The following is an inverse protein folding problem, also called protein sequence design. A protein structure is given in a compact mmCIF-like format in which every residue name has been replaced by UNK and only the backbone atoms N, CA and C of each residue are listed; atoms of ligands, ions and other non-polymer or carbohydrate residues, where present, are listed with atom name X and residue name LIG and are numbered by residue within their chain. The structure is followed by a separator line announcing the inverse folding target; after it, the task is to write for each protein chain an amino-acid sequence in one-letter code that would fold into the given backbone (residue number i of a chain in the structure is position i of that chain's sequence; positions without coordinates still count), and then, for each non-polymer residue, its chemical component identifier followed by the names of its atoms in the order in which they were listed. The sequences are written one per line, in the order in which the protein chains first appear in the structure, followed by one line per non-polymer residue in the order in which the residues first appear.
data_IF_461105319434
#
_entry.id   IF_461105319434
#
_cell.length_a   1.000
_cell.length_b   1.000
_cell.length_c   1.000
_cell.angle_alpha   90.00
_cell.angle_beta   90.00
_cell.angle_gamma   90.00
#
_symmetry.space_group_name_H-M   'P 1'
#
loop_
_entity.id
_entity.type
_entity.pdbx_description
1 polymer ?
#
# COMPACT_ATOMS: atom_id res chain seq x y z
N UNK A 1 13.71 5.62 18.03
CA UNK A 1 13.45 4.55 18.42
C UNK A 1 12.81 3.70 17.29
N UNK A 2 13.66 2.33 16.35
CA UNK A 2 13.03 2.29 15.11
C UNK A 2 12.30 0.68 15.85
N UNK A 3 10.46 0.65 15.53
CA UNK A 3 10.50 -0.44 15.70
C UNK A 3 10.12 -1.69 14.60
N UNK A 4 10.31 -2.90 15.46
CA UNK A 4 10.86 -3.94 14.29
C UNK A 4 10.02 -5.11 14.39
N UNK A 5 10.02 -5.85 13.61
CA UNK A 5 8.85 -7.15 13.60
C UNK A 5 9.48 -8.22 14.53
N UNK A 6 10.40 -8.09 15.26
CA UNK A 6 10.70 -9.10 16.66
C UNK A 6 10.56 -8.74 17.71
N UNK A 7 10.16 -6.76 17.99
CA UNK A 7 9.49 -6.30 19.04
C UNK A 7 7.74 -6.90 19.01
N UNK A 8 7.75 -6.91 17.68
CA UNK A 8 6.05 -7.11 17.37
C UNK A 8 5.43 -8.05 17.96
N UNK A 9 6.21 -9.40 17.17
CA UNK A 9 5.92 -10.84 17.75
C UNK A 9 6.67 -11.20 17.72
N UNK A 10 7.60 -11.85 18.85
CA UNK A 10 8.54 -12.13 19.23
C UNK A 10 7.97 -14.01 18.96
N UNK A 11 6.90 -14.49 19.25
CA UNK A 11 6.90 -16.04 19.22
C UNK A 11 7.11 -16.65 17.59
N UNK A 12 6.53 -15.70 16.45
CA UNK A 12 6.36 -15.46 15.43
C UNK A 12 8.02 -15.73 15.41
N UNK A 13 8.34 -14.49 15.20
CA UNK A 13 10.37 -14.28 15.01
C UNK A 13 10.73 -15.49 15.24
N UNK A 14 10.99 -16.24 16.52
CA UNK A 14 11.23 -17.84 17.56
C UNK A 14 11.29 -18.75 16.41
N UNK A 15 9.65 -19.07 15.63
CA UNK A 15 9.52 -19.94 15.35
C UNK A 15 10.04 -20.02 14.21
N UNK A 16 10.40 -18.56 13.61
CA UNK A 16 11.15 -18.56 12.19
C UNK A 16 12.49 -18.82 12.36
N UNK A 17 13.48 -18.11 13.37
CA UNK A 17 14.97 -18.82 13.68
C UNK A 17 14.59 -19.93 13.70
N UNK A 18 14.29 -21.13 14.03
CA UNK A 18 13.70 -22.21 14.51
C UNK A 18 14.31 -23.08 13.27
N UNK A 19 13.16 -22.53 12.14
CA UNK A 19 12.95 -22.89 10.42
C UNK A 19 13.72 -23.09 9.79
N UNK A 20 14.17 -21.46 10.11
CA UNK A 20 15.38 -21.22 9.06
C UNK A 20 17.23 -21.80 9.37
N UNK A 21 17.10 -22.69 10.68
CA UNK A 21 18.21 -23.61 10.76
C UNK A 21 18.50 -24.37 10.28
N UNK A 22 17.29 -24.64 9.53
CA UNK A 22 16.85 -26.71 8.72
C UNK A 22 18.30 -26.84 8.11
N UNK A 23 18.69 -27.64 7.85
CA UNK A 23 19.31 -27.83 6.75
C UNK A 23 19.35 -27.58 5.25
N UNK A 24 18.13 -27.62 4.77
CA UNK A 24 16.90 -27.64 3.69
C UNK A 24 17.14 -25.79 3.76
N UNK A 25 16.93 -25.34 4.51
CA UNK A 25 16.68 -23.81 4.29
C UNK A 25 18.18 -23.07 4.09
N UNK A 26 19.28 -23.88 4.76
CA UNK A 26 20.86 -23.15 4.62
C UNK A 26 21.04 -23.63 3.21
N UNK A 27 20.61 -24.93 2.79
CA UNK A 27 21.06 -25.21 1.47
C UNK A 27 20.50 -24.27 0.12
N UNK A 28 19.43 -24.31 0.35
CA UNK A 28 18.75 -23.15 -0.46
C UNK A 28 18.97 -21.83 -0.36
N UNK A 29 20.28 -21.02 0.62
CA UNK A 29 20.52 -19.99 0.80
C UNK A 29 21.59 -20.12 0.14
N UNK A 30 22.58 -21.06 0.34
CA UNK A 30 23.93 -21.12 -0.37
C UNK A 30 23.91 -21.47 -1.65
N UNK A 31 22.79 -21.52 -2.48
CA UNK A 31 22.75 -21.67 -4.27
C UNK A 31 21.92 -20.70 -4.54
N UNK A 32 22.41 -19.62 -5.19
CA UNK A 32 21.98 -19.00 -5.70
C UNK A 32 21.09 -19.34 -7.00
N UNK A 33 20.76 -19.66 -7.49
CA UNK A 33 19.74 -20.40 -8.99
C UNK A 33 18.48 -20.77 -8.31
N UNK A 34 18.40 -21.15 -7.30
CA UNK A 34 17.34 -21.63 -5.97
C UNK A 34 16.86 -20.10 -6.20
N UNK A 35 17.40 -19.58 -5.02
CA UNK A 35 17.11 -18.09 -4.66
C UNK A 35 16.60 -16.86 -5.91
N UNK A 36 17.50 -17.26 -6.95
CA UNK A 36 17.14 -16.24 -7.80
C UNK A 36 15.20 -16.96 -8.52
N UNK A 37 15.18 -18.06 -8.74
CA UNK A 37 13.53 -18.78 -9.41
C UNK A 37 12.95 -18.58 -7.95
N UNK A 38 13.19 -18.39 -6.69
CA UNK A 38 12.46 -18.52 -5.94
C UNK A 38 11.81 -16.54 -6.08
N UNK A 39 12.62 -15.98 -6.08
CA UNK A 39 12.46 -14.43 -6.24
C UNK A 39 11.69 -14.04 -7.48
N UNK A 40 11.90 -14.37 -8.57
CA UNK A 40 11.80 -14.53 -9.89
C UNK A 40 9.98 -14.39 -9.81
N UNK A 41 9.21 -15.95 -9.43
CA UNK A 41 8.20 -16.20 -9.07
C UNK A 41 7.36 -15.83 -7.63
N UNK A 42 8.40 -15.13 -6.85
CA UNK A 42 7.76 -13.61 -5.83
C UNK A 42 6.73 -12.82 -7.12
N UNK A 43 7.64 -12.10 -7.57
CA UNK A 43 7.80 -11.13 -8.71
C UNK A 43 6.42 -11.07 -9.43
N UNK A 44 6.72 -12.33 -10.26
CA UNK A 44 5.53 -12.81 -10.83
C UNK A 44 3.90 -13.26 -9.91
N UNK A 45 4.04 -13.72 -9.03
CA UNK A 45 2.76 -13.86 -8.24
C UNK A 45 2.31 -12.09 -7.85
N UNK A 46 3.47 -11.21 -7.53
CA UNK A 46 2.72 -9.99 -7.08
C UNK A 46 2.72 -9.13 -8.17
N UNK A 47 2.90 -9.35 -9.81
CA UNK A 47 2.07 -9.15 -10.70
C UNK A 47 0.74 -9.56 -10.78
N UNK A 48 0.25 -10.73 -11.00
CA UNK A 48 -0.88 -11.05 -11.50
C UNK A 48 -1.81 -10.75 -9.57
N UNK A 49 -0.99 -10.70 -9.03
CA UNK A 49 -2.03 -10.16 -7.74
C UNK A 49 -1.97 -8.45 -8.01
N UNK A 50 -1.17 -7.53 -8.07
CA UNK A 50 -1.67 -6.14 -8.40
C UNK A 50 -2.47 -6.41 -9.73
N UNK A 51 -2.47 -6.55 -10.86
CA UNK A 51 -3.21 -6.81 -11.88
C UNK A 51 -4.51 -7.10 -11.40
N UNK A 52 -4.99 -7.86 -10.96
CA UNK A 52 -6.07 -8.45 -10.36
C UNK A 52 -7.10 -7.37 -9.83
N UNK A 53 -6.22 -6.93 -8.50
CA UNK A 53 -6.26 -6.46 -7.60
C UNK A 53 -6.67 -4.78 -7.87
N UNK A 54 -5.76 -3.76 -9.51
CA UNK A 54 -5.89 -2.95 -9.85
C UNK A 54 -7.22 -2.91 -11.27
N UNK A 55 -7.64 -4.03 -11.67
CA UNK A 55 -8.67 -4.08 -12.39
C UNK A 55 -9.84 -3.84 -12.03
N UNK A 56 -10.39 -4.60 -10.97
CA UNK A 56 -11.42 -4.89 -9.88
C UNK A 56 -11.32 -3.22 -9.52
N UNK A 57 -10.54 -2.97 -8.46
CA UNK A 57 -10.56 -1.21 -8.13
C UNK A 57 -10.87 -0.54 -9.26
N UNK A 58 -10.20 -0.15 -10.29
CA UNK A 58 -10.43 0.93 -11.31
C UNK A 58 -11.84 0.60 -11.77
N UNK A 59 -12.67 -0.82 -12.41
CA UNK A 59 -13.67 -0.99 -12.29
C UNK A 59 -14.33 -0.27 -11.47
N UNK A 60 -14.91 -0.12 -10.10
CA UNK A 60 -15.41 0.34 -9.13
C UNK A 60 -15.17 1.92 -8.91
N UNK A 61 -13.85 2.47 -8.94
CA UNK A 61 -13.74 3.93 -9.51
C UNK A 61 -13.78 4.46 -11.08
N UNK A 62 -14.71 3.02 -11.71
CA UNK A 62 -15.36 3.73 -13.21
C UNK A 62 -14.68 4.43 -13.76
N UNK A 63 -13.28 3.44 -14.03
CA UNK A 63 -12.23 4.26 -14.70
C UNK A 63 -12.00 3.01 -15.58
N UNK A 64 -12.15 2.06 -16.24
CA UNK A 64 -12.37 0.66 -16.82
C UNK A 64 -13.01 -0.27 -16.79
N UNK A 65 -13.50 -0.91 -17.71
CA UNK A 65 -14.72 -2.32 -18.05
C UNK A 65 -15.89 -1.57 -17.72
N UNK A 66 -16.27 -0.10 -17.43
CA UNK A 66 -17.42 0.64 -17.25
C UNK A 66 -18.93 0.18 -17.83
N UNK A 67 -18.66 -0.94 -19.07
CA UNK A 67 -19.86 -1.42 -19.31
C UNK A 67 -20.13 -2.83 -18.64
N UNK A 68 -19.34 -3.23 -17.92
CA UNK A 68 -19.94 -4.75 -17.25
C UNK A 68 -20.56 -4.55 -15.88
N UNK A 69 -20.53 -5.62 -15.71
CA UNK A 69 -21.10 -5.35 -14.13
C UNK A 69 -20.08 -6.06 -13.11
N UNK A 70 -19.69 -4.80 -12.16
CA UNK A 70 -18.38 -4.69 -11.33
C UNK A 70 -18.14 -6.54 -10.78
N UNK A 71 -19.58 -7.43 -10.56
CA UNK A 71 -19.73 -8.54 -10.16
C UNK A 71 -19.15 -9.69 -11.10
N UNK A 72 -19.11 -9.21 -12.55
CA UNK A 72 -18.64 -10.16 -13.11
C UNK A 72 -17.26 -9.82 -13.39
N UNK A 73 -16.84 -8.57 -13.42
CA UNK A 73 -15.18 -8.28 -13.37
C UNK A 73 -14.74 -9.19 -12.37
N UNK A 74 -15.35 -8.85 -11.09
CA UNK A 74 -15.03 -9.50 -9.64
C UNK A 74 -15.02 -11.34 -10.07
N UNK A 75 -15.70 -11.78 -10.69
CA UNK A 75 -16.00 -13.06 -10.93
C UNK A 75 -14.36 -13.41 -11.56
N UNK A 76 -14.69 -12.62 -13.00
CA UNK A 76 -13.21 -12.51 -13.62
C UNK A 76 -12.28 -12.51 -13.20
N UNK A 77 -11.60 -11.86 -12.37
CA UNK A 77 -10.75 -11.52 -11.56
C UNK A 77 -10.31 -12.76 -10.23
N UNK A 78 -11.16 -12.87 -9.49
CA UNK A 78 -10.70 -13.86 -8.09
C UNK A 78 -9.75 -14.82 -8.38
N UNK A 79 -9.71 -15.68 -9.68
CA UNK A 79 -8.94 -16.38 -9.12
C UNK A 79 -7.66 -16.08 -9.48
N UNK A 80 -7.08 -15.42 -10.46
CA UNK A 80 -5.81 -14.80 -10.48
C UNK A 80 -5.48 -13.79 -8.91
N UNK A 81 -6.46 -13.23 -8.41
CA UNK A 81 -6.70 -12.69 -7.23
C UNK A 81 -6.38 -13.94 -5.84
N UNK A 82 -6.51 -14.97 -5.66
CA UNK A 82 -6.54 -15.90 -4.79
C UNK A 82 -4.74 -16.74 -5.75
N UNK A 83 -5.37 -17.44 -6.88
CA UNK A 83 -3.28 -17.35 -7.57
C UNK A 83 -2.29 -16.42 -6.85
N UNK A 84 -2.60 -14.54 -7.10
CA UNK A 84 -1.63 -14.26 -6.53
C UNK A 84 -1.51 -14.02 -5.05
N UNK A 85 -2.57 -14.10 -4.11
CA UNK A 85 -2.25 -13.95 -2.50
C UNK A 85 -1.51 -15.37 -2.21
N UNK A 86 -2.29 -16.25 -2.54
CA UNK A 86 -1.29 -18.16 -2.20
C UNK A 86 0.05 -17.79 -2.81
N UNK A 87 0.77 -17.63 -4.28
CA UNK A 87 1.74 -17.31 -4.56
C UNK A 87 2.95 -16.59 -3.52
N UNK A 88 1.96 -15.47 -3.64
CA UNK A 88 2.66 -14.72 -3.10
C UNK A 88 3.41 -14.63 -1.42
N UNK A 89 2.22 -15.29 -0.60
CA UNK A 89 2.67 -15.79 0.38
C UNK A 89 3.56 -16.88 0.33
N UNK A 90 3.69 -18.03 -0.40
CA UNK A 90 4.50 -18.72 -0.26
C UNK A 90 5.53 -18.46 -0.40
N UNK A 91 5.99 -17.75 -1.45
CA UNK A 91 7.38 -17.54 -2.45
C UNK A 91 7.53 -16.12 -1.31
N UNK A 92 7.19 -15.77 -1.02
CA UNK A 92 7.55 -14.42 0.32
C UNK A 92 8.12 -14.87 1.58
N UNK A 93 7.45 -16.19 1.94
CA UNK A 93 7.90 -17.18 3.21
C UNK A 93 9.11 -17.41 2.82
N UNK A 94 8.71 -18.52 1.78
CA UNK A 94 10.07 -19.04 1.34
C UNK A 94 11.30 -17.82 1.44
N UNK A 95 11.48 -16.70 1.04
CA UNK A 95 12.24 -15.74 0.70
C UNK A 95 12.77 -15.65 2.37
N UNK A 96 11.85 -15.49 2.63
CA UNK A 96 12.16 -14.94 4.29
C UNK A 96 12.83 -15.92 5.21
N UNK A 97 12.51 -16.72 5.14
CA UNK A 97 13.21 -18.11 5.67
C UNK A 97 14.70 -18.36 5.33
N UNK A 98 14.80 -17.72 4.12
CA UNK A 98 16.58 -17.67 4.06
C UNK A 98 17.38 -16.38 4.48
N UNK A 99 16.50 -15.12 4.61
CA UNK A 99 17.22 -13.60 4.93
C UNK A 99 16.54 -13.55 6.11
N UNK A 100 16.39 -14.18 6.98
CA UNK A 100 15.38 -13.91 8.84
C UNK A 100 16.30 -12.83 9.23
N UNK A 101 17.53 -12.70 9.53
CA UNK A 101 18.33 -11.93 10.42
C UNK A 101 18.21 -10.46 9.79
N UNK A 102 18.18 -10.34 8.94
CA UNK A 102 18.03 -8.81 8.57
C UNK A 102 16.54 -8.56 8.38
N UNK A 103 15.84 -9.32 7.93
CA UNK A 103 14.39 -8.90 7.37
C UNK A 103 13.67 -8.65 9.01
N UNK A 104 14.24 -9.65 10.16
CA UNK A 104 13.38 -9.56 11.62
C UNK A 104 13.79 -8.35 12.37
N UNK A 105 14.85 -7.43 12.17
CA UNK A 105 14.78 -6.37 12.63
C UNK A 105 15.00 -4.75 11.20
N UNK A 106 14.38 -5.23 10.41
CA UNK A 106 13.78 -4.12 9.13
C UNK A 106 12.74 -3.64 9.47
N UNK A 107 12.61 -2.05 10.10
CA UNK A 107 11.35 -1.84 10.25
C UNK A 107 10.91 -1.66 9.14
N UNK A 108 11.31 -1.53 7.76
CA UNK A 108 10.57 -1.71 6.39
C UNK A 108 10.49 -3.30 6.11
N UNK A 109 10.11 -4.15 6.46
CA UNK A 109 9.84 -5.59 6.64
C UNK A 109 8.70 -5.58 7.50
N UNK A 110 8.20 -4.88 8.53
CA UNK A 110 7.79 -4.67 9.45
C UNK A 110 6.68 -4.10 8.84
N UNK A 111 6.75 -2.94 8.22
CA UNK A 111 5.62 -1.86 7.20
C UNK A 111 4.69 -2.90 6.22
N UNK A 112 6.04 -3.17 5.27
CA UNK A 112 5.27 -4.53 4.44
C UNK A 112 4.49 -5.45 5.16
N UNK A 113 4.82 -6.25 6.38
CA UNK A 113 3.48 -7.07 6.74
C UNK A 113 2.15 -6.40 7.37
N UNK A 114 2.27 -5.47 7.76
CA UNK A 114 1.50 -4.53 8.57
C UNK A 114 0.52 -4.05 7.49
N UNK A 115 0.95 -3.50 6.37
CA UNK A 115 0.15 -3.04 5.02
C UNK A 115 -0.30 -4.01 4.38
N UNK A 116 0.51 -5.22 3.92
CA UNK A 116 0.43 -6.92 3.33
C UNK A 116 -1.24 -7.48 3.83
N UNK A 117 -1.30 -7.10 5.37
CA UNK A 117 -2.54 -7.70 6.00
C UNK A 117 -3.75 -6.56 5.84
N UNK A 118 -3.57 -5.42 5.94
CA UNK A 118 -4.52 -5.08 5.30
C UNK A 118 -4.76 -4.96 3.87
N UNK A 119 -3.85 -4.95 2.63
CA UNK A 119 -4.43 -5.15 1.65
C UNK A 119 -4.84 -6.08 0.93
N UNK A 120 -4.44 -7.20 2.10
CA UNK A 120 -5.55 -8.26 1.74
C UNK A 120 -6.71 -8.03 1.92
N UNK A 121 -6.61 -7.48 3.17
CA UNK A 121 -8.04 -8.18 3.53
C UNK A 121 -8.81 -7.03 2.92
N UNK A 122 -8.85 -6.00 2.78
CA UNK A 122 -9.24 -4.39 1.90
C UNK A 122 -9.41 -5.04 0.63
N UNK A 123 -8.65 -5.54 -0.09
CA UNK A 123 -8.98 -6.10 -1.69
C UNK A 123 -10.63 -7.44 -1.84
N UNK A 124 -10.01 -7.93 -0.01
CA UNK A 124 -10.99 -9.06 0.03
C UNK A 124 -12.50 -8.74 0.50
N UNK A 125 -12.41 -7.73 0.98
CA UNK A 125 -13.85 -6.66 1.64
C UNK A 125 -14.43 -5.85 0.31
N UNK A 126 -13.46 -5.36 -0.66
CA UNK A 126 -14.09 -4.99 -1.99
C UNK A 126 -14.36 -5.56 -2.88
N UNK A 127 -13.53 -7.05 -2.96
CA UNK A 127 -14.40 -8.57 -3.44
C UNK A 127 -15.59 -8.50 -3.17
N UNK A 128 -15.79 -8.54 -1.80
CA UNK A 128 -17.22 -9.07 -1.09
C UNK A 128 -18.30 -8.09 -1.79
N UNK A 129 -17.69 -6.51 -1.21
CA UNK A 129 -18.83 -5.27 -1.78
C UNK A 129 -19.31 -5.53 -3.30
N UNK A 130 -18.46 -5.69 -4.54
CA UNK A 130 -18.53 -6.14 -5.53
C UNK A 130 -19.41 -6.56 -5.88
N UNK A 131 -19.70 -8.29 -5.60
CA UNK A 131 -20.89 -9.22 -5.83
C UNK A 131 -21.75 -8.61 -5.27
N UNK A 132 -22.14 -7.94 -4.35
CA UNK A 132 -23.22 -7.17 -3.47
C UNK A 132 -24.28 -6.43 -4.84
N UNK A 133 -23.20 -5.70 -5.88
CA UNK A 133 -23.62 -4.99 -6.38
C UNK A 133 -25.21 -5.00 -7.08
N UNK A 134 -26.01 -4.55 -6.73
CA UNK A 134 -28.17 -4.44 -7.04
C UNK A 134 -28.52 -4.89 -5.67
N UNK A 135 -27.77 -5.21 -4.24
CA UNK A 135 -28.67 -5.47 -3.34
C UNK A 135 -28.53 -4.39 -2.37
N UNK A 136 -30.14 -4.03 -1.43
CA UNK A 136 -30.30 -2.86 -0.79
C UNK A 136 -29.55 -3.13 0.58
N UNK A 137 -28.23 -3.28 0.51
CA UNK A 137 -27.59 -2.81 1.24
C UNK A 137 -26.95 -1.60 2.17
N UNK A 138 -26.94 -1.53 3.21
CA UNK A 138 -27.12 -0.48 3.96
C UNK A 138 -25.70 0.54 3.77
N UNK A 139 -25.41 1.37 3.29
CA UNK A 139 -24.22 2.29 3.31
C UNK A 139 -23.34 2.37 4.30
N UNK A 140 -23.97 2.43 5.30
CA UNK A 140 -23.13 2.46 6.54
C UNK A 140 -21.57 1.24 6.77
N UNK A 141 -22.21 -0.17 6.32
CA UNK A 141 -21.41 -1.10 6.29
C UNK A 141 -19.67 -0.58 5.37
N UNK A 142 -19.83 0.18 4.40
CA UNK A 142 -19.15 0.21 3.27
C UNK A 142 -18.29 1.42 3.62
N UNK A 143 -19.04 2.76 4.06
CA UNK A 143 -18.25 3.26 5.08
C UNK A 143 -17.22 3.23 6.21
N UNK A 144 -17.66 2.42 6.99
CA UNK A 144 -17.19 1.80 8.31
C UNK A 144 -15.51 0.95 7.06
N UNK A 145 -16.01 0.34 6.31
CA UNK A 145 -15.06 -0.10 5.80
C UNK A 145 -13.96 0.43 4.77
N UNK A 146 -14.40 1.27 4.39
CA UNK A 146 -13.31 2.57 3.79
C UNK A 146 -12.63 3.30 4.90
N UNK A 147 -13.13 3.64 5.94
CA UNK A 147 -12.63 4.40 7.06
C UNK A 147 -11.60 3.86 7.81
N UNK A 148 -12.35 2.69 7.81
CA UNK A 148 -11.07 1.57 8.55
C UNK A 148 -9.52 1.11 7.02
N UNK A 149 -10.12 0.97 6.16
CA UNK A 149 -9.25 1.32 4.98
C UNK A 149 -8.46 2.42 5.08
N UNK A 150 -8.77 3.76 5.20
CA UNK A 150 -8.09 4.72 5.24
C UNK A 150 -7.21 5.02 6.36
N UNK A 151 -7.85 4.61 7.83
CA UNK A 151 -7.29 4.71 8.98
C UNK A 151 -5.89 3.59 8.89
N UNK A 152 -6.32 2.50 8.72
CA UNK A 152 -5.22 1.21 8.35
C UNK A 152 -3.85 1.82 7.16
N UNK A 153 -4.27 2.41 6.54
CA UNK A 153 -3.42 3.02 5.45
C UNK A 153 -2.46 3.99 6.12
N UNK A 154 -3.01 4.96 6.80
CA UNK A 154 -2.58 5.85 6.80
C UNK A 154 -1.47 5.51 8.55
N UNK A 155 -2.14 4.60 9.16
CA UNK A 155 -1.14 4.20 10.30
C UNK A 155 -0.34 3.46 9.64
N UNK A 156 -0.28 2.69 8.66
CA UNK A 156 0.64 1.73 7.98
C UNK A 156 2.13 3.11 7.34
N UNK A 157 1.49 3.98 6.49
CA UNK A 157 2.28 4.95 6.12
C UNK A 157 3.15 6.08 7.51
N UNK A 158 2.29 6.41 8.49
CA UNK A 158 2.95 6.98 10.07
C UNK A 158 3.86 5.95 10.17
N UNK A 159 3.89 4.74 10.03
CA UNK A 159 4.82 3.51 10.38
C UNK A 159 6.01 3.84 9.95
N UNK A 160 5.73 4.12 8.34
CA UNK A 160 6.63 4.14 7.46
C UNK A 160 7.59 4.81 7.33
N UNK A 161 6.78 6.41 7.75
CA UNK A 161 7.61 7.57 8.07
C UNK A 161 8.46 7.70 9.39
N UNK A 162 8.28 6.90 10.49
CA UNK A 162 9.19 6.62 11.68
C UNK A 162 10.15 5.87 11.64
N UNK A 163 9.92 5.67 10.33
CA UNK A 163 11.66 4.41 10.10
C UNK A 163 12.51 5.43 9.86
N UNK A 164 13.81 4.65 10.66
CA UNK A 164 14.99 6.18 9.63
C UNK A 164 15.54 5.47 8.43
N UNK A 165 15.80 6.80 7.56
CA UNK A 165 16.10 6.31 5.87
C UNK A 165 15.00 5.88 5.49
N UNK A 166 13.81 5.80 6.11
CA UNK A 166 12.34 5.56 5.13
C UNK A 166 11.98 6.68 4.66
N UNK A 167 11.93 8.16 4.48
CA UNK A 167 11.01 8.90 4.63
C UNK A 167 11.28 9.08 3.27
N UNK A 168 11.86 9.05 2.33
CA UNK A 168 11.40 8.78 1.15
C UNK A 168 10.69 7.89 0.94
N UNK A 169 10.75 6.89 0.64
CA UNK A 169 9.44 5.98 0.46
C UNK A 169 8.32 6.13 0.71
N UNK A 170 8.46 7.07 2.33
CA UNK A 170 6.87 7.35 2.72
C UNK A 170 5.93 8.70 1.62
N UNK A 171 7.30 9.56 1.25
CA UNK A 171 7.21 10.51 0.26
C UNK A 171 6.47 10.21 -0.62
N UNK A 172 6.78 8.85 -1.64
CA UNK A 172 6.55 8.04 -2.86
C UNK A 172 5.22 7.23 -2.44
N UNK A 173 5.02 6.85 -1.44
CA UNK A 173 3.94 6.60 -1.12
C UNK A 173 2.56 7.18 -1.10
N UNK A 174 2.74 8.59 -0.51
CA UNK A 174 2.36 9.35 -0.25
C UNK A 174 1.84 9.95 -1.47
N UNK A 175 2.98 10.48 -2.26
CA UNK A 175 2.82 11.15 -3.72
C UNK A 175 1.61 10.01 -5.02
N UNK A 176 2.06 8.88 -4.97
CA UNK A 176 1.30 8.03 -5.56
C UNK A 176 -0.56 7.70 -4.98
N UNK A 177 -0.26 7.57 -3.95
CA UNK A 177 -1.97 7.75 -3.19
C UNK A 177 -2.84 9.59 -3.33
N UNK A 178 -1.96 10.43 -2.99
CA UNK A 178 -2.53 11.84 -3.39
C UNK A 178 -3.07 12.03 -5.05
N UNK A 179 -1.53 11.24 -5.98
CA UNK A 179 -1.96 11.13 -7.25
C UNK A 179 -3.18 10.52 -8.27
N UNK A 180 -3.36 9.57 -7.58
CA UNK A 180 -4.79 8.21 -7.65
C UNK A 180 -6.11 9.65 -6.92
N UNK A 181 -6.13 10.52 -6.25
CA UNK A 181 -6.97 11.03 -5.69
C UNK A 181 -7.02 12.52 -6.91
N UNK A 182 -6.43 12.45 -7.61
CA UNK A 182 -6.47 13.38 -8.86
C UNK A 182 -7.26 12.83 -9.80
N UNK A 183 -7.52 11.49 -10.07
CA UNK A 183 -8.43 10.56 -10.87
C UNK A 183 -9.97 11.13 -10.78
N UNK A 184 -10.37 11.47 -9.64
CA UNK A 184 -11.34 12.01 -8.52
C UNK A 184 -11.99 13.39 -9.34
N UNK A 185 -10.74 14.21 -9.29
CA UNK A 185 -10.58 15.52 -9.25
C UNK A 185 -11.26 15.98 -10.69
N UNK A 186 -12.17 16.51 -11.79
CA UNK A 186 -12.66 16.78 -12.80
C UNK A 186 -12.03 18.03 -13.53
N UNK A 187 -12.55 19.56 -12.81
CA UNK A 187 -12.51 20.23 -13.06
C UNK A 187 -10.64 21.09 -12.95
N UNK A 188 -10.48 20.91 -11.73
CA UNK A 188 -9.20 21.06 -11.31
C UNK A 188 -7.67 20.76 -11.45
N UNK A 189 -8.28 19.56 -12.09
CA UNK A 189 -7.59 18.07 -12.25
C UNK A 189 -5.43 18.64 -12.39
N UNK A 190 -5.44 19.36 -13.24
CA UNK A 190 -4.29 19.56 -13.67
C UNK A 190 -3.23 20.79 -12.63
N UNK A 191 -4.67 22.04 -12.12
CA UNK A 191 -3.82 22.62 -10.56
C UNK A 191 -3.38 21.66 -9.63
N UNK A 192 -4.41 20.58 -9.17
CA UNK A 192 -4.79 19.54 -8.41
C UNK A 192 -2.59 18.72 -8.89
N UNK A 193 -2.55 18.42 -9.89
CA UNK A 193 -1.55 17.55 -10.55
C UNK A 193 -0.44 18.80 -10.29
N UNK A 194 -0.02 19.78 -10.09
CA UNK A 194 0.64 20.72 -10.70
C UNK A 194 0.87 21.23 -8.77
N UNK A 195 -0.07 21.49 -7.86
CA UNK A 195 0.06 21.73 -6.78
C UNK A 195 0.63 20.26 -5.81
N UNK A 196 0.40 19.80 -6.02
CA UNK A 196 0.99 18.07 -5.85
C UNK A 196 2.33 17.86 -5.92
N UNK A 197 2.77 18.06 -7.33
CA UNK A 197 4.04 18.03 -7.26
C UNK A 197 4.97 19.03 -7.31
N UNK A 198 4.88 20.08 -6.79
CA UNK A 198 5.45 21.40 -6.24
C UNK A 198 5.22 20.72 -4.83
N UNK A 199 4.05 21.08 -4.00
CA UNK A 199 4.21 20.32 -2.61
C UNK A 199 5.12 19.20 -2.06
N UNK A 200 4.76 18.03 -2.72
CA UNK A 200 5.63 16.93 -2.12
C UNK A 200 6.66 16.88 -3.22
N UNK A 201 6.80 17.49 -3.91
CA UNK A 201 8.11 17.14 -4.74
C UNK A 201 9.33 18.21 -4.15
N UNK A 202 8.93 19.56 -4.04
CA UNK A 202 9.29 20.92 -3.27
C UNK A 202 9.73 20.55 -2.04
N UNK A 203 8.66 20.13 -1.12
CA UNK A 203 8.69 19.62 0.09
C UNK A 203 9.54 18.74 0.63
N UNK A 204 9.88 17.52 -0.67
CA UNK A 204 10.81 16.46 -0.08
C UNK A 204 11.91 16.99 -0.76
N UNK A 205 12.48 18.02 -1.37
CA UNK A 205 13.84 18.07 -1.50
C UNK A 205 14.40 19.27 -0.20
N UNK A 206 13.52 20.41 0.15
CA UNK A 206 13.59 21.41 1.02
C UNK A 206 13.50 20.48 2.29
N UNK A 207 13.28 19.13 2.73
CA UNK A 207 13.36 18.53 3.69
C UNK A 207 15.01 17.82 3.73
N UNK A 208 15.10 17.30 2.64
CA UNK A 208 16.23 16.65 2.79
C UNK A 208 17.61 17.67 2.57
N UNK A 209 17.30 18.89 2.39
CA UNK A 209 18.21 19.89 2.68
C UNK A 209 18.69 20.37 3.94
N UNK A 210 17.14 20.72 4.35
CA UNK A 210 17.64 20.89 5.80
C UNK A 210 17.79 19.65 6.59
N UNK A 211 17.66 18.41 6.32
CA UNK A 211 18.24 17.24 7.43
C UNK A 211 19.75 17.28 6.79
N UNK A 212 20.06 16.93 5.81
CA UNK A 212 21.33 17.68 5.32
C UNK A 212 21.98 18.54 6.15
N UNK A 213 21.75 19.78 6.50
CA UNK A 213 22.21 20.73 7.06
C UNK A 213 22.58 20.09 8.22
N UNK A 214 21.51 19.36 9.27
CA UNK A 214 21.46 19.37 10.50
C UNK A 214 22.12 18.23 10.75
N UNK A 215 22.14 17.21 10.42
CA UNK A 215 22.50 16.13 10.22
C UNK A 215 21.77 14.97 11.37
N UNK A 216 20.34 15.20 11.08
CA UNK A 216 19.82 14.99 11.69
C UNK A 216 18.27 14.81 10.55
N UNK A 217 17.28 14.00 11.30
CA UNK A 217 16.00 14.07 10.22
C UNK A 217 14.69 13.64 11.07
N UNK A 218 14.58 15.01 11.56
CA UNK A 218 13.19 15.10 12.69
C UNK A 218 11.91 14.64 11.72
N UNK A 219 11.34 14.05 12.79
CA UNK A 219 9.66 13.77 12.10
C UNK A 219 9.18 14.41 11.19
N UNK A 220 9.28 15.87 11.42
CA UNK A 220 8.16 17.04 11.45
C UNK A 220 8.79 17.64 9.64
N UNK A 221 9.96 17.23 9.05
CA UNK A 221 10.46 17.33 7.87
C UNK A 221 9.62 16.49 7.22
N UNK A 222 9.57 15.38 7.48
CA UNK A 222 8.71 13.72 6.50
C UNK A 222 7.30 14.07 6.77
N UNK A 223 6.59 14.88 7.79
CA UNK A 223 5.49 14.89 7.70
C UNK A 223 4.96 16.25 7.54
N UNK A 224 5.34 17.10 7.70
CA UNK A 224 4.37 18.49 7.13
C UNK A 224 4.44 18.97 5.55
N UNK A 225 5.31 18.27 4.41
CA UNK A 225 4.88 18.51 3.33
C UNK A 225 3.93 17.36 2.80
N UNK A 226 4.02 16.10 3.56
CA UNK A 226 2.19 15.13 3.77
C UNK A 226 1.34 15.64 4.27
N UNK A 227 1.37 16.23 5.18
CA UNK A 227 -0.26 17.55 5.81
C UNK A 227 0.01 18.63 4.90
N UNK A 228 0.45 19.49 4.09
CA UNK A 228 0.33 20.31 3.33
C UNK A 228 -0.43 19.54 2.23
N UNK A 229 0.16 18.29 1.77
CA UNK A 229 -0.40 17.87 0.14
C UNK A 229 -1.83 17.27 0.74
N UNK A 230 -2.16 17.10 1.83
CA UNK A 230 -3.63 16.02 2.63
C UNK A 230 -4.76 17.95 2.59
N UNK A 231 -3.76 18.88 3.34
CA UNK A 231 -5.01 20.16 3.09
C UNK A 231 -5.15 20.74 1.85
N UNK A 232 -4.30 20.49 1.04
CA UNK A 232 -4.06 20.63 -0.55
C UNK A 232 -5.60 19.82 -1.11
N UNK A 233 -5.16 18.87 -0.94
CA UNK A 233 -6.17 18.10 -1.67
C UNK A 233 -7.77 17.78 -0.97
N UNK A 234 -7.87 18.33 0.44
CA UNK A 234 -9.04 19.08 1.09
C UNK A 234 -9.62 20.09 0.43
N UNK A 235 -8.47 21.10 -0.19
CA UNK A 235 -9.23 22.22 -0.22
C UNK A 235 -9.57 21.79 -1.42
N UNK A 236 -9.02 21.53 -2.55
CA UNK A 236 -9.62 20.65 -3.97
C UNK A 236 -10.46 20.13 -3.94
N UNK A 237 -10.89 19.29 -2.92
CA UNK A 237 -11.79 18.57 -2.74
C UNK A 237 -13.45 19.55 -2.74
N UNK A 238 -12.85 19.99 -1.84
CA UNK A 238 -14.26 21.15 -1.29
C UNK A 238 -14.29 22.06 -2.39
N UNK A 239 -13.37 22.56 -3.13
CA UNK A 239 -14.02 23.57 -4.64
C UNK A 239 -14.49 22.81 -5.29
N UNK A 240 -14.16 21.66 -6.00
CA UNK A 240 -15.03 20.70 -6.58
C UNK A 240 -16.18 20.47 -6.12
N UNK A 241 -16.82 20.40 -5.24
CA UNK A 241 -17.98 19.72 -4.50
C UNK A 241 -18.85 20.97 -3.99
N UNK A 242 -17.94 22.32 -4.44
CA UNK A 242 -18.81 23.55 -4.42
C UNK A 242 -19.30 23.84 -6.07
N UNK A 243 -18.77 23.10 -6.81
CA UNK A 243 -18.66 23.41 -8.33
C UNK A 243 -19.73 22.47 -8.69
N UNK A 244 -19.70 21.47 -8.63
CA UNK A 244 -20.48 20.08 -9.08
C UNK A 244 -22.04 19.83 -8.20
N UNK A 245 -22.17 20.35 -7.64
CA UNK A 245 -23.26 19.89 -6.38
C UNK A 245 -23.00 18.60 -5.92
N UNK A 246 -23.74 18.06 -4.29
CA UNK A 246 -23.36 17.20 -3.51
C UNK A 246 -22.92 16.46 -4.81
N UNK A 247 -21.45 15.56 -4.79
CA UNK A 247 -21.32 14.16 -5.47
C UNK A 247 -21.58 13.03 -4.25
N UNK A 248 -22.51 12.19 -4.50
CA UNK A 248 -22.33 11.01 -3.31
C UNK A 248 -21.22 10.47 -3.79
N UNK A 249 -20.18 10.33 -2.68
CA UNK A 249 -19.28 9.39 -2.74
C UNK A 249 -19.64 8.20 -2.32
N UNK A 250 -19.82 7.18 -3.65
CA UNK A 250 -20.07 5.62 -3.29
C UNK A 250 -18.74 5.42 -2.15
N UNK A 251 -19.34 4.45 -1.09
CA UNK A 251 -18.21 3.94 -0.07
C UNK A 251 -17.70 2.96 -0.59
N UNK A 252 -18.22 2.04 -1.76
CA UNK A 252 -17.17 1.12 -2.25
C UNK A 252 -16.04 1.63 -3.12
N UNK A 253 -15.96 2.87 -3.19
CA UNK A 253 -15.07 3.59 -4.41
C UNK A 253 -14.02 4.39 -3.29
N UNK A 254 -14.21 4.04 -1.74
CA UNK A 254 -13.53 4.54 -1.03
C UNK A 254 -12.54 3.40 -0.37
N UNK A 255 -13.56 2.49 -0.58
CA UNK A 255 -12.97 1.14 -0.37
C UNK A 255 -11.57 0.64 -1.17
N UNK A 256 -11.91 1.08 -2.43
CA UNK A 256 -11.17 0.06 -3.45
C UNK A 256 -9.87 1.85 -3.52
N UNK A 257 -10.22 2.49 -3.03
CA UNK A 257 -9.21 3.56 -3.24
C UNK A 257 -7.84 2.94 -1.87
N UNK A 258 -8.85 2.64 -0.73
CA UNK A 258 -7.71 2.58 0.57
C UNK A 258 -7.31 1.03 -0.35
N UNK A 259 -7.68 0.37 -0.77
CA UNK A 259 -7.26 -1.16 -1.05
C UNK A 259 -5.84 -0.96 -1.73
N UNK A 260 -6.13 -0.42 -3.15
CA UNK A 260 -4.89 0.52 -3.75
C UNK A 260 -3.92 1.07 -3.64
N UNK A 261 -4.04 1.56 -2.12
CA UNK A 261 -3.38 2.87 -1.26
C UNK A 261 -2.35 1.88 -0.86
N UNK A 262 -3.07 0.91 0.07
CA UNK A 262 -2.58 -0.56 0.88
C UNK A 262 -1.60 -1.51 0.00
N UNK A 263 -1.73 -1.67 -1.70
CA UNK A 263 -1.11 -2.22 -1.75
C UNK A 263 0.57 -1.52 -2.55
N UNK A 264 0.17 -0.32 -2.64
CA UNK A 264 1.04 0.91 -3.13
C UNK A 264 2.13 0.64 -1.89
N UNK A 265 1.63 0.54 -0.95
CA UNK A 265 2.44 0.83 0.45
C UNK A 265 3.35 -0.59 0.80
N UNK A 266 2.82 -1.51 0.52
CA UNK A 266 3.44 -3.00 0.54
C UNK A 266 4.43 -2.90 -0.83
N UNK A 267 3.88 -2.78 -2.00
CA UNK A 267 5.47 -2.36 -2.77
C UNK A 267 6.45 -1.23 -2.11
N UNK A 268 6.08 -0.29 -1.96
CA UNK A 268 7.44 0.26 -1.62
C UNK A 268 8.19 -0.05 -0.20
N UNK A 269 7.38 -0.64 1.07
CA UNK A 269 8.16 -1.13 1.75
C UNK A 269 8.59 -2.37 1.30
N UNK A 270 8.59 -2.93 0.40
CA UNK A 270 9.65 -3.93 0.33
C UNK A 270 10.37 -3.50 -0.76
N UNK A 271 10.77 -2.46 -1.73
CA UNK A 271 11.65 -2.01 -2.19
C UNK A 271 12.79 -1.43 -1.15
N UNK A 272 12.33 -0.90 -0.11
CA UNK A 272 13.12 -0.45 1.33
C UNK A 272 13.43 -1.40 2.18
N UNK A 273 13.11 -2.70 2.49
CA UNK A 273 13.70 -3.63 2.85
C UNK A 273 15.42 -3.70 2.49
N UNK A 274 15.78 -3.69 1.42
CA UNK A 274 17.32 -3.51 0.77
C UNK A 274 17.93 -2.36 1.39
N UNK A 275 17.41 -1.33 2.03
CA UNK A 275 17.93 -0.17 2.16
C UNK A 275 18.24 0.30 4.44
N UNK A 276 17.66 -1.06 4.93
CA UNK A 276 17.75 -0.78 5.97
C UNK A 276 18.07 -2.09 6.88
#
# INVERSE_FOLDING_TARGET
MSLSFRELAPAVAETFDRISQLPVIKYVNETAWIFAIVETMHLLFLAILGGAVLILNLRLLGVTLTGLPARDVERATRPWLILGIGGTILTGTAMGLTTMNTLMSSTAFLVKMVALVGAILFSLAVAREARREGELVAPRGARLLALAGLAWWLASLLLFATGSGLGSGAFLVALAGFTIFAAFTRRLRRIYALGLVTILGGGFFVAERIAEARGDEPLWLVLAPLGAALGFAILIGLLERRAAGRPRIEPARLAAFASMLSWITVAAAGRWIGFT
#
